data_IF_244065000114
#
_entry.id   IF_244065000114
#
_cell.length_a   1.000
_cell.length_b   1.000
_cell.length_c   1.000
_cell.angle_alpha   90.00
_cell.angle_beta   90.00
_cell.angle_gamma   90.00
#
_symmetry.space_group_name_H-M   'P 1'
#
loop_
_entity.id
_entity.type
_entity.pdbx_description
1 polymer ?
#
# COMPACT_ATOMS: atom_id res chain seq x y z
N UNK A 1 -13.04 0.63 -35.02
CA UNK A 1 -12.06 1.08 -33.73
C UNK A 1 -11.97 -0.10 -32.81
N UNK A 2 -13.09 -0.75 -32.61
CA UNK A 2 -13.09 -1.98 -31.19
C UNK A 2 -11.74 -3.30 -31.59
N UNK A 3 -11.71 -3.22 -33.00
CA UNK A 3 -10.13 -4.51 -32.82
C UNK A 3 -9.04 -4.00 -33.23
N UNK A 4 -8.58 -2.52 -33.45
CA UNK A 4 -7.56 -1.96 -32.99
C UNK A 4 -7.14 -2.10 -32.08
N UNK A 5 -8.13 -1.42 -30.86
CA UNK A 5 -8.04 -1.63 -29.28
C UNK A 5 -7.34 -2.54 -28.53
N UNK A 6 -7.82 -3.75 -29.12
CA UNK A 6 -7.43 -5.43 -28.40
C UNK A 6 -6.59 -5.85 -29.45
N UNK A 7 -6.03 -5.20 -30.44
CA UNK A 7 -5.18 -5.90 -30.95
C UNK A 7 -3.66 -4.82 -30.39
N UNK A 8 -3.71 -3.84 -30.16
CA UNK A 8 -2.76 -3.23 -29.48
C UNK A 8 -2.74 -3.34 -27.75
N UNK A 9 -3.15 -3.82 -26.86
CA UNK A 9 -3.41 -4.60 -25.85
C UNK A 9 -2.66 -6.03 -25.81
N UNK A 10 -3.33 -6.72 -26.87
CA UNK A 10 -2.00 -8.00 -27.53
C UNK A 10 -1.07 -8.00 -27.44
N UNK A 11 -0.66 -6.39 -27.65
CA UNK A 11 0.71 -6.27 -28.58
C UNK A 11 1.42 -5.47 -27.17
N UNK A 12 1.24 -5.44 -25.72
CA UNK A 12 1.70 -5.11 -25.43
C UNK A 12 2.10 -3.09 -24.70
N UNK A 13 1.64 -2.79 -25.50
CA UNK A 13 1.68 -1.28 -26.26
C UNK A 13 1.14 -0.28 -25.24
N UNK A 14 0.05 -0.70 -24.56
CA UNK A 14 -0.24 -0.10 -23.58
C UNK A 14 0.54 0.10 -21.84
N UNK A 15 0.88 -0.70 -22.27
CA UNK A 15 2.19 -0.84 -20.49
C UNK A 15 3.51 -0.06 -20.96
N UNK A 16 3.75 -0.63 -22.04
CA UNK A 16 5.16 0.67 -22.34
C UNK A 16 5.34 1.92 -22.37
N UNK A 17 4.38 2.53 -22.97
CA UNK A 17 4.39 4.10 -22.45
C UNK A 17 4.29 4.52 -20.62
N UNK A 18 3.69 3.65 -20.01
CA UNK A 18 3.09 3.78 -18.59
C UNK A 18 4.12 3.62 -17.77
N UNK A 19 4.81 2.78 -18.67
CA UNK A 19 6.25 2.30 -17.65
C UNK A 19 7.52 3.29 -17.56
N UNK A 20 7.61 3.60 -18.85
CA UNK A 20 8.69 4.78 -19.46
C UNK A 20 8.22 5.87 -18.54
N UNK A 21 7.13 6.91 -18.67
CA UNK A 21 6.14 7.68 -17.62
C UNK A 21 7.00 7.33 -15.93
N UNK A 22 6.66 6.45 -15.77
CA UNK A 22 6.45 5.99 -14.37
C UNK A 22 8.38 6.16 -14.04
N UNK A 23 8.41 5.03 -14.55
CA UNK A 23 10.44 5.35 -14.49
C UNK A 23 11.15 6.64 -14.88
N UNK A 24 10.41 7.51 -16.05
CA UNK A 24 11.32 8.91 -15.94
C UNK A 24 10.81 9.70 -14.77
N UNK A 25 9.45 9.26 -14.10
CA UNK A 25 8.79 10.61 -12.97
C UNK A 25 9.46 9.67 -11.39
N UNK A 26 9.93 8.47 -11.25
CA UNK A 26 10.61 8.40 -10.30
C UNK A 26 12.31 8.49 -10.24
N UNK A 27 12.76 8.07 -11.27
CA UNK A 27 14.26 9.04 -11.33
C UNK A 27 14.28 10.54 -11.63
N UNK A 28 12.99 11.50 -11.88
CA UNK A 28 13.24 12.79 -11.65
C UNK A 28 14.52 13.48 -10.90
N UNK A 29 15.33 14.60 -11.49
CA UNK A 29 16.43 15.09 -11.18
C UNK A 29 15.72 16.01 -9.90
N UNK A 30 16.29 15.88 -8.57
CA UNK A 30 16.08 17.30 -7.58
C UNK A 30 14.45 16.95 -7.24
N UNK A 31 13.66 15.91 -7.28
CA UNK A 31 12.48 15.42 -6.77
C UNK A 31 12.52 13.94 -6.19
N UNK A 32 13.26 13.84 -5.14
CA UNK A 32 12.90 12.55 -4.65
C UNK A 32 11.34 11.79 -3.90
N UNK A 33 10.97 10.79 -5.13
CA UNK A 33 10.19 9.95 -4.92
C UNK A 33 10.15 8.86 -3.67
N UNK A 34 11.33 8.09 -4.35
CA UNK A 34 12.07 7.44 -3.39
C UNK A 34 12.93 7.26 -1.93
N UNK A 35 12.08 7.93 -1.33
CA UNK A 35 12.44 8.20 0.43
C UNK A 35 11.34 9.24 0.14
N UNK A 36 10.15 9.13 1.27
CA UNK A 36 9.56 9.93 2.39
C UNK A 36 10.03 10.99 3.02
N UNK A 37 11.18 11.22 2.80
CA UNK A 37 12.00 12.07 4.14
C UNK A 37 12.18 14.10 3.12
N UNK A 38 12.39 13.51 2.28
CA UNK A 38 12.43 14.94 1.83
C UNK A 38 10.88 16.48 1.05
N UNK A 39 10.12 17.14 1.54
CA UNK A 39 9.26 17.54 0.82
C UNK A 39 10.09 18.42 -0.55
N UNK A 40 10.55 18.06 -1.50
CA UNK A 40 11.28 18.84 -2.68
C UNK A 40 9.79 19.02 -2.98
N UNK A 41 9.71 20.34 -3.82
CA UNK A 41 9.21 21.76 -5.02
C UNK A 41 9.09 20.64 -5.88
N UNK A 42 7.56 20.46 -5.91
CA UNK A 42 6.87 19.31 -7.11
C UNK A 42 6.88 18.19 -7.02
N UNK A 43 7.32 17.36 -5.60
CA UNK A 43 6.90 16.45 -5.43
C UNK A 43 5.57 15.79 -5.44
N UNK A 44 4.79 16.53 -5.15
CA UNK A 44 3.21 16.39 -4.88
C UNK A 44 2.81 16.53 -6.25
N UNK A 45 3.07 17.23 -7.35
CA UNK A 45 2.65 17.06 -9.07
C UNK A 45 3.22 15.66 -9.35
N UNK A 46 4.41 15.84 -8.84
CA UNK A 46 4.78 14.15 -9.51
C UNK A 46 3.95 13.10 -8.79
N UNK A 47 3.62 13.01 -7.52
CA UNK A 47 3.13 11.99 -7.18
C UNK A 47 1.13 12.12 -7.55
N UNK A 48 0.95 13.22 -8.47
CA UNK A 48 -0.61 13.10 -8.19
C UNK A 48 -0.16 12.45 -10.01
N UNK A 49 0.66 12.72 -10.83
CA UNK A 49 0.83 11.96 -11.99
C UNK A 49 1.31 10.26 -12.08
N UNK A 50 1.94 9.89 -10.96
CA UNK A 50 1.79 8.52 -10.48
C UNK A 50 0.85 8.12 -10.34
N UNK A 51 -0.24 8.68 -9.60
CA UNK A 51 -1.35 8.42 -9.67
C UNK A 51 -2.46 7.80 -10.29
N UNK A 52 -2.21 9.10 -11.71
CA UNK A 52 -3.25 9.21 -12.63
C UNK A 52 -2.71 7.57 -13.28
N UNK A 53 -1.19 7.59 -13.16
CA UNK A 53 -0.65 6.76 -13.94
C UNK A 53 -1.16 4.97 -13.91
N UNK A 54 -1.48 4.87 -12.37
CA UNK A 54 -1.14 3.77 -11.73
C UNK A 54 -2.92 3.34 -11.95
N UNK A 55 -3.94 4.58 -12.30
CA UNK A 55 -4.78 4.64 -12.16
C UNK A 55 -5.65 3.92 -13.53
N UNK A 56 -5.00 4.69 -15.12
CA UNK A 56 -4.72 4.33 -15.86
C UNK A 56 -4.26 2.82 -16.35
N UNK A 57 -3.30 2.33 -15.90
CA UNK A 57 -2.61 0.95 -15.66
C UNK A 57 -3.95 0.23 -15.20
N UNK A 58 -4.71 0.38 -14.08
CA UNK A 58 -5.42 -0.54 -13.55
C UNK A 58 -6.92 -0.64 -14.05
N UNK A 59 -7.55 0.35 -15.10
CA UNK A 59 -8.31 0.01 -15.58
C UNK A 59 -8.38 0.12 -17.07
N UNK A 60 -7.53 0.99 -17.78
CA UNK A 60 -7.37 0.77 -18.81
C UNK A 60 -6.11 -0.32 -19.55
N UNK A 61 -5.08 -0.29 -18.98
CA UNK A 61 -4.21 -0.94 -19.31
C UNK A 61 -3.79 -2.12 -19.25
N UNK A 62 -4.91 -2.99 -18.67
CA UNK A 62 -4.37 -4.18 -17.58
C UNK A 62 -3.10 -4.63 -17.68
N UNK A 63 -2.61 -3.63 -17.13
CA UNK A 63 -1.21 -4.12 -17.06
C UNK A 63 -0.40 -3.30 -15.72
N UNK A 64 -1.41 -3.13 -14.76
CA UNK A 64 -0.75 -3.15 -13.40
C UNK A 64 0.21 -3.47 -12.83
N UNK A 65 0.27 -4.91 -13.02
CA UNK A 65 1.40 -6.08 -12.52
C UNK A 65 2.59 -5.83 -12.87
N UNK A 66 2.56 -5.23 -14.56
CA UNK A 66 3.58 -4.76 -14.96
C UNK A 66 4.60 -4.02 -14.54
N UNK A 67 3.30 -2.60 -14.36
CA UNK A 67 3.94 -1.58 -13.25
C UNK A 67 4.09 -1.80 -11.78
N UNK A 68 3.75 -2.71 -10.94
CA UNK A 68 3.98 -3.41 -9.66
C UNK A 68 5.51 -3.58 -9.68
N UNK A 69 5.55 -4.29 -10.53
CA UNK A 69 7.19 -5.56 -10.61
C UNK A 69 8.24 -3.68 -10.87
N UNK A 70 7.71 -3.09 -11.71
CA UNK A 70 8.46 -1.98 -12.05
C UNK A 70 8.79 -1.05 -10.89
N UNK A 71 7.69 -0.84 -9.81
CA UNK A 71 7.78 0.02 -8.77
C UNK A 71 8.78 -1.10 -7.48
N UNK A 72 8.95 -2.02 -7.74
CA UNK A 72 9.12 -3.26 -6.46
C UNK A 72 10.68 -2.93 -6.88
N UNK A 73 11.40 -3.15 -8.42
CA UNK A 73 12.78 -3.20 -9.12
C UNK A 73 13.03 -2.03 -8.14
N UNK A 74 12.40 -0.69 -8.26
CA UNK A 74 12.71 0.26 -8.19
C UNK A 74 13.24 0.57 -6.83
N UNK A 75 12.22 0.50 -5.81
CA UNK A 75 12.41 0.16 -4.45
C UNK A 75 13.44 -0.19 -3.76
N UNK A 76 13.38 -1.63 -4.59
CA UNK A 76 14.62 -2.86 -4.49
C UNK A 76 16.37 -2.34 -4.44
N UNK A 77 16.20 -1.46 -5.72
CA UNK A 77 17.83 -0.68 -5.87
C UNK A 77 17.74 0.09 -5.09
N UNK A 78 17.16 1.20 -4.62
CA UNK A 78 17.17 1.77 -3.59
C UNK A 78 17.61 1.55 -2.28
N UNK A 79 17.14 0.26 -1.90
CA UNK A 79 17.34 -0.24 -0.34
C UNK A 79 19.33 -0.76 -0.40
N UNK A 80 19.22 -1.18 -1.72
CA UNK A 80 21.06 -1.45 -2.35
C UNK A 80 21.79 -0.62 -1.86
N UNK A 81 21.71 0.61 -2.54
CA UNK A 81 22.55 1.38 -2.72
C UNK A 81 22.58 2.08 -1.56
N UNK A 82 21.55 2.21 -0.05
CA UNK A 82 22.23 2.30 1.08
C UNK A 82 23.12 2.00 2.09
N UNK A 83 23.58 0.63 1.56
CA UNK A 83 24.94 0.01 2.26
C UNK A 83 24.19 -0.52 3.42
N UNK A 84 24.72 -1.51 4.18
CA UNK A 84 24.86 -2.42 4.75
C UNK A 84 24.26 -1.55 6.46
N UNK A 85 25.10 -0.41 6.76
CA UNK A 85 24.78 0.49 7.90
C UNK A 85 23.66 1.39 8.06
N UNK A 86 22.71 1.27 6.58
CA UNK A 86 21.79 1.89 6.76
C UNK A 86 20.23 1.04 7.03
N UNK A 87 20.36 -0.08 7.77
CA UNK A 87 19.32 -1.18 8.83
C UNK A 87 18.37 0.04 9.27
N UNK A 88 18.56 0.83 9.02
CA UNK A 88 17.38 2.08 10.37
C UNK A 88 16.46 2.88 8.58
N UNK A 89 16.24 2.49 7.33
CA UNK A 89 15.36 2.93 6.56
C UNK A 89 14.79 2.25 5.78
N UNK A 90 13.88 1.72 6.77
CA UNK A 90 12.47 0.95 6.02
C UNK A 90 12.32 1.36 4.55
N UNK A 91 12.04 0.48 3.35
CA UNK A 91 11.67 0.76 2.34
C UNK A 91 10.15 1.26 2.06
N UNK A 92 9.78 2.47 1.57
CA UNK A 92 9.04 3.10 1.34
C UNK A 92 9.21 4.37 0.87
N UNK A 93 7.72 4.01 -0.38
CA UNK A 93 7.36 5.42 -1.16
C UNK A 93 6.21 5.71 -0.69
N UNK A 94 5.55 5.25 -0.14
CA UNK A 94 4.20 6.24 0.45
C UNK A 94 4.25 6.56 1.66
N UNK A 95 4.22 7.91 2.26
CA UNK A 95 4.28 7.95 4.01
C UNK A 95 3.82 7.12 4.71
N UNK A 96 4.25 6.98 6.04
CA UNK A 96 4.20 6.09 7.09
C UNK A 96 2.38 6.20 7.23
N UNK A 97 2.30 7.80 7.24
CA UNK A 97 0.76 7.78 7.81
C UNK A 97 -0.20 7.58 6.73
N UNK A 98 -0.42 8.33 5.78
CA UNK A 98 -1.32 7.92 4.83
C UNK A 98 -1.21 8.96 3.65
N UNK A 99 -1.43 8.52 2.35
CA UNK A 99 -1.45 9.70 1.07
C UNK A 99 -2.30 9.27 0.40
N UNK A 100 -4.06 9.82 1.56
CA UNK A 100 -5.49 10.13 0.80
C UNK A 100 -5.27 10.63 -0.49
N UNK A 101 -4.76 11.73 -0.27
CA UNK A 101 -4.91 12.91 -1.99
C UNK A 101 -4.28 11.71 -3.35
N UNK A 102 -3.64 11.12 -2.87
CA UNK A 102 -3.42 10.21 -4.36
C UNK A 102 -3.30 8.49 -3.51
N UNK A 103 -5.28 8.12 -3.90
CA UNK A 103 -4.51 6.40 -3.31
C UNK A 103 -4.53 5.76 -4.12
N UNK A 104 -4.28 5.89 -5.52
CA UNK A 104 -4.11 4.78 -6.01
C UNK A 104 -2.37 4.91 -6.58
N UNK A 105 -1.39 5.55 -5.97
CA UNK A 105 -0.67 5.78 -6.14
C UNK A 105 -0.10 5.00 -4.57
N UNK A 106 -0.90 5.22 -3.78
CA UNK A 106 -0.36 4.55 -2.16
C UNK A 106 -1.23 3.21 -2.23
N UNK A 107 -2.01 3.00 -3.00
CA UNK A 107 -2.11 1.46 -2.86
C UNK A 107 -1.08 1.03 -3.87
N UNK A 108 -0.85 1.11 -4.81
CA UNK A 108 0.37 0.35 -6.02
C UNK A 108 1.90 0.34 -4.60
N UNK A 109 2.50 1.90 -4.55
CA UNK A 109 3.01 1.69 -3.81
C UNK A 109 3.38 0.78 -2.17
N UNK A 110 2.56 0.51 -1.75
CA UNK A 110 2.65 -0.11 -0.47
C UNK A 110 2.58 -1.76 -1.22
N UNK A 111 1.36 -1.94 -2.09
CA UNK A 111 1.51 -3.49 -2.84
C UNK A 111 2.89 -4.09 -3.21
N UNK A 112 3.72 -3.00 -3.77
CA UNK A 112 5.38 -3.30 -4.59
C UNK A 112 6.04 -2.98 -3.43
N UNK A 113 5.84 -2.45 -1.92
CA UNK A 113 6.84 -2.81 -0.64
C UNK A 113 6.30 -4.10 -0.19
N UNK A 114 5.50 -4.53 -0.38
CA UNK A 114 4.76 -5.93 0.44
C UNK A 114 5.53 -6.72 0.05
N UNK A 115 5.95 -6.86 -1.88
CA UNK A 115 6.65 -7.55 -2.13
C UNK A 115 8.51 -7.87 -2.33
N UNK A 116 8.75 -6.67 -1.59
CA UNK A 116 10.24 -6.92 -0.86
C UNK A 116 10.87 -8.32 0.10
N UNK A 117 11.44 -8.76 -0.56
CA UNK A 117 12.20 -9.86 0.32
C UNK A 117 12.14 -9.65 1.54
N UNK A 118 12.75 -8.63 2.17
CA UNK A 118 13.18 -7.72 3.15
C UNK A 118 11.61 -7.57 4.11
N UNK A 119 10.98 -7.12 3.16
CA UNK A 119 9.04 -6.79 3.95
C UNK A 119 8.82 -8.32 3.92
N UNK A 120 8.73 -8.99 2.98
CA UNK A 120 8.25 -10.40 2.99
C UNK A 120 8.49 -11.50 4.56
N UNK A 121 9.59 -11.16 4.25
CA UNK A 121 10.44 -11.78 5.71
C UNK A 121 10.08 -11.09 7.34
N UNK A 122 10.30 -10.03 7.14
CA UNK A 122 9.80 -9.18 8.20
C UNK A 122 8.49 -9.59 9.14
N UNK A 123 7.48 -9.71 7.78
CA UNK A 123 5.78 -9.72 7.92
C UNK A 123 5.88 -11.77 8.67
N UNK A 124 6.83 -12.67 8.28
CA UNK A 124 6.58 -13.75 8.42
C UNK A 124 7.34 -13.69 9.84
N UNK A 125 8.54 -13.06 10.32
CA UNK A 125 8.86 -13.03 11.83
C UNK A 125 7.84 -12.69 12.54
N UNK A 126 7.15 -11.29 11.80
CA UNK A 126 6.05 -10.97 13.11
C UNK A 126 5.21 -11.88 13.51
N UNK A 127 4.74 -12.41 12.64
CA UNK A 127 3.33 -13.93 12.96
C UNK A 127 4.14 -14.55 14.06
N UNK A 128 5.24 -15.03 13.86
CA UNK A 128 6.17 -16.01 14.25
C UNK A 128 6.26 -15.85 15.92
N UNK A 129 6.50 -14.39 16.03
CA UNK A 129 6.52 -13.69 16.90
C UNK A 129 5.62 -13.51 17.98
N UNK A 130 4.39 -13.41 17.59
CA UNK A 130 3.04 -12.99 17.70
C UNK A 130 2.11 -14.39 18.51
N UNK A 131 2.82 -15.39 17.88
CA UNK A 131 2.45 -16.93 18.53
C UNK A 131 3.10 -16.87 19.78
N UNK A 132 4.15 -16.20 20.04
CA UNK A 132 5.32 -16.98 21.18
C UNK A 132 5.00 -16.15 22.60
N UNK A 133 4.48 -15.59 22.31
CA UNK A 133 4.06 -14.03 23.53
C UNK A 133 2.88 -13.56 23.23
N UNK A 134 1.90 -13.45 24.45
CA UNK A 134 0.55 -12.42 24.23
C UNK A 134 1.15 -11.12 24.36
N UNK A 135 2.19 -10.80 25.06
CA UNK A 135 2.90 -9.37 25.43
C UNK A 135 3.95 -9.42 24.26
N UNK A 136 3.57 -9.12 22.91
CA UNK A 136 4.42 -9.72 21.63
C UNK A 136 5.22 -8.14 21.33
N UNK A 137 5.28 -6.79 22.26
CA UNK A 137 5.25 -5.66 21.30
C UNK A 137 6.85 -5.75 21.40
N UNK A 138 7.86 -6.23 22.16
CA UNK A 138 9.04 -6.37 22.29
C UNK A 138 9.89 -6.84 21.48
N UNK A 139 8.99 -8.30 21.15
CA UNK A 139 9.17 -9.35 20.08
C UNK A 139 8.81 -8.86 18.83
N UNK A 140 7.71 -8.62 18.43
CA UNK A 140 7.72 -7.42 17.24
C UNK A 140 8.66 -6.53 16.79
N UNK A 141 8.98 -5.78 17.81
CA UNK A 141 9.63 -4.63 17.35
C UNK A 141 10.97 -4.99 16.42
N UNK A 142 11.74 -6.29 18.08
CA UNK A 142 12.95 -6.94 17.95
C UNK A 142 13.05 -7.59 16.31
N UNK A 143 11.99 -7.86 16.03
CA UNK A 143 11.71 -9.21 14.87
C UNK A 143 11.87 -8.38 13.58
N UNK A 144 11.11 -6.98 13.91
CA UNK A 144 10.91 -6.07 12.66
C UNK A 144 12.25 -5.50 12.44
N UNK A 145 13.22 -5.02 13.22
CA UNK A 145 14.46 -4.01 13.35
C UNK A 145 14.14 -2.69 13.14
N UNK A 146 12.86 -2.27 12.69
CA UNK A 146 12.47 -1.27 12.70
C UNK A 146 11.38 -0.65 13.38
N UNK A 147 10.58 0.82 13.16
CA UNK A 147 9.11 1.74 14.27
C UNK A 147 8.13 0.54 13.83
N UNK A 148 7.34 0.30 14.45
CA UNK A 148 6.06 -0.74 14.43
C UNK A 148 5.29 0.39 13.46
N UNK A 149 5.23 1.44 13.49
CA UNK A 149 4.23 2.50 11.87
C UNK A 149 4.54 2.01 10.83
N UNK A 150 5.69 1.47 10.45
CA UNK A 150 6.27 0.98 9.24
C UNK A 150 5.82 -0.42 8.58
N UNK A 151 4.98 -0.99 9.12
CA UNK A 151 4.23 -2.25 9.50
C UNK A 151 3.02 -2.25 8.55
N UNK A 152 2.98 -2.66 7.23
CA UNK A 152 2.27 -2.43 6.53
C UNK A 152 0.70 -2.86 7.07
N UNK A 153 0.34 -3.78 7.91
CA UNK A 153 -0.84 -3.62 8.55
C UNK A 153 -1.29 -2.48 9.01
N UNK A 154 -0.66 -1.73 10.15
CA UNK A 154 -1.25 -0.48 9.91
C UNK A 154 -1.25 0.73 9.39
N UNK A 155 -0.32 0.35 8.55
CA UNK A 155 -0.07 1.47 7.08
C UNK A 155 -1.73 1.54 6.37
N UNK A 156 -2.09 0.06 6.07
CA UNK A 156 -3.53 -0.10 5.46
C UNK A 156 -4.28 0.23 6.30
N UNK A 157 -4.28 -0.04 7.32
CA UNK A 157 -5.50 0.71 8.32
C UNK A 157 -5.70 2.29 8.48
N UNK A 158 -4.29 2.80 8.03
CA UNK A 158 -4.52 4.42 8.18
C UNK A 158 -4.86 5.02 6.83
N UNK A 159 -4.50 4.14 5.86
CA UNK A 159 -4.84 4.71 4.12
C UNK A 159 -5.99 4.16 3.90
N UNK A 160 -6.64 3.23 4.90
CA UNK A 160 -8.26 3.17 4.93
C UNK A 160 -9.40 3.88 5.31
N UNK A 161 -8.66 4.28 6.88
CA UNK A 161 -9.14 5.43 7.39
C UNK A 161 -9.51 6.83 6.92
N UNK A 162 -8.85 7.39 5.91
CA UNK A 162 -8.18 8.72 5.05
C UNK A 162 -9.20 8.76 4.18
N UNK A 163 -8.93 7.55 3.70
CA UNK A 163 -9.74 7.31 1.73
C UNK A 163 -10.96 7.56 1.72
N UNK A 164 -11.48 8.56 0.83
CA UNK A 164 -12.45 9.05 0.50
C UNK A 164 -13.86 7.67 0.57
N UNK A 165 -14.70 8.10 1.20
CA UNK A 165 -15.85 6.73 0.94
C UNK A 165 -16.30 6.67 -0.70
N UNK A 166 -16.25 7.12 -1.83
CA UNK A 166 -16.48 7.23 -2.87
C UNK A 166 -15.54 6.67 -4.17
N UNK A 167 -14.37 7.19 -3.35
CA UNK A 167 -13.17 6.58 -3.94
C UNK A 167 -12.97 5.07 -4.55
N UNK A 168 -12.90 4.49 -5.51
CA UNK A 168 -12.85 3.42 -6.27
C UNK A 168 -11.43 2.51 -5.73
N UNK A 169 -10.56 2.76 -5.17
CA UNK A 169 -9.33 2.64 -4.43
C UNK A 169 -9.70 1.50 -3.07
N UNK A 170 -10.85 2.55 -2.74
CA UNK A 170 -11.40 1.88 -1.40
C UNK A 170 -11.64 0.54 -0.96
N UNK A 171 -12.31 0.10 -1.97
CA UNK A 171 -12.20 -1.31 -1.67
C UNK A 171 -10.96 -2.01 -1.79
N UNK A 172 -10.06 -1.98 -2.59
CA UNK A 172 -8.92 -2.33 -2.94
C UNK A 172 -8.03 -2.56 -1.66
N UNK A 173 -8.03 -1.49 -0.90
CA UNK A 173 -7.13 -0.44 0.37
C UNK A 173 -7.87 -1.62 1.50
N UNK A 174 -9.15 -1.53 1.80
CA UNK A 174 -9.52 -2.76 2.57
C UNK A 174 -9.37 -4.02 2.36
N UNK A 175 -9.51 -4.21 1.01
CA UNK A 175 -9.00 -6.24 0.91
C UNK A 175 -7.50 -5.80 1.30
N UNK A 176 -6.55 -4.86 1.20
CA UNK A 176 -5.29 -5.12 1.25
C UNK A 176 -5.00 -5.29 2.69
N UNK A 177 -5.99 -4.76 3.45
CA UNK A 177 -5.90 -4.32 4.85
C UNK A 177 -5.86 -5.58 5.66
N UNK A 178 -7.36 -6.23 4.82
CA UNK A 178 -7.82 -7.32 5.46
C UNK A 178 -6.85 -9.00 5.16
N UNK A 179 -6.49 -8.73 3.92
CA UNK A 179 -5.53 -9.61 3.57
C UNK A 179 -4.47 -9.96 5.09
N UNK A 180 -3.86 -9.12 5.20
CA UNK A 180 -2.94 -8.90 6.75
C UNK A 180 -3.77 -9.08 7.86
N UNK A 181 -4.95 -8.33 8.03
CA UNK A 181 -5.44 -8.27 9.57
C UNK A 181 -5.96 -9.94 9.95
N UNK A 182 -6.83 -10.56 8.99
CA UNK A 182 -7.28 -12.12 8.70
C UNK A 182 -6.11 -13.37 8.58
N UNK A 183 -4.60 -12.23 8.29
CA UNK A 183 -3.57 -14.07 7.84
C UNK A 183 -3.69 -14.70 8.98
N UNK A 184 -3.30 -15.96 8.90
CA UNK A 184 -3.49 -16.82 10.33
C UNK A 184 -1.94 -16.53 10.57
N UNK A 185 -1.82 -16.59 11.83
CA UNK A 185 -0.78 -17.28 12.24
C UNK A 185 -0.45 -18.95 12.77
N UNK A 186 1.10 -19.17 12.86
CA UNK A 186 1.75 -20.65 12.51
C UNK A 186 0.23 -21.78 13.86
N UNK A 187 -0.69 -20.72 14.91
CA UNK A 187 -1.11 -21.57 15.75
C UNK A 187 -3.13 -21.16 15.68
N UNK A 188 -3.06 -20.83 13.76
CA UNK A 188 -4.27 -21.07 12.90
C UNK A 188 -4.78 -19.81 13.89
N UNK A 189 -4.59 -19.03 14.73
CA UNK A 189 -5.25 -17.45 15.24
C UNK A 189 -5.01 -16.17 14.25
N UNK A 190 -6.05 -15.88 14.16
CA UNK A 190 -5.33 -14.19 13.13
C UNK A 190 -4.67 -13.35 13.74
N UNK A 191 -3.55 -12.87 13.05
CA UNK A 191 -2.45 -12.07 13.56
C UNK A 191 -3.40 -10.44 14.26
N UNK A 192 -4.26 -10.34 13.50
CA UNK A 192 -4.80 -8.74 13.43
C UNK A 192 -4.99 -8.34 15.06
N UNK A 193 -5.82 -9.12 15.82
CA UNK A 193 -6.53 -8.67 16.96
C UNK A 193 -5.07 -8.77 18.28
N UNK A 194 -4.26 -9.81 18.01
CA UNK A 194 -3.04 -9.62 18.67
C UNK A 194 -1.76 -8.52 18.46
N UNK A 195 -2.09 -8.26 16.88
CA UNK A 195 -0.71 -6.94 16.83
C UNK A 195 -1.79 -5.43 17.49
N UNK A 196 -3.09 -5.32 17.10
CA UNK A 196 -3.48 -4.16 17.54
C UNK A 196 -3.68 -4.31 19.46
N UNK A 197 -3.90 -5.34 19.78
CA UNK A 197 -3.82 -5.41 21.33
C UNK A 197 -2.37 -5.13 21.92
N UNK A 198 -1.33 -6.07 20.98
CA UNK A 198 -0.10 -5.94 21.77
C UNK A 198 0.98 -4.39 21.41
N UNK A 199 0.51 -3.89 20.35
CA UNK A 199 0.94 -2.76 19.75
C UNK A 199 0.84 -1.70 19.99
N UNK A 200 -0.38 -0.94 20.73
CA UNK A 200 -0.66 -0.19 21.47
C UNK A 200 -2.03 0.78 20.29
N UNK A 201 -2.12 0.28 18.95
CA UNK A 201 -2.75 0.60 18.41
C UNK A 201 -4.75 0.61 18.36
N UNK A 202 -5.07 0.55 19.62
CA UNK A 202 -6.02 0.09 19.75
C UNK A 202 -7.24 1.36 19.80
N UNK A 203 -6.61 2.61 19.22
CA UNK A 203 -7.57 3.76 19.18
C UNK A 203 -7.46 4.01 17.73
N UNK A 204 -6.46 3.02 16.73
CA UNK A 204 -6.40 3.07 15.39
C UNK A 204 -7.60 1.96 14.82
N UNK A 205 -7.63 0.55 15.76
CA UNK A 205 -8.24 0.03 15.33
C UNK A 205 -10.29 0.23 15.99
N UNK A 206 -10.21 1.48 16.88
CA UNK A 206 -11.22 1.57 17.08
C UNK A 206 -11.89 2.92 15.60
N UNK A 207 -10.98 3.40 15.05
CA UNK A 207 -10.96 4.43 13.89
C UNK A 207 -11.45 3.13 12.95
N UNK A 208 -11.03 2.36 12.75
CA UNK A 208 -11.14 1.31 11.49
C UNK A 208 -12.62 0.50 11.70
N UNK A 209 -13.03 0.47 12.92
CA UNK A 209 -14.11 0.08 12.67
C UNK A 209 -15.03 0.97 12.84
N UNK A 210 -15.43 2.13 13.27
CA UNK A 210 -16.10 3.24 13.15
C UNK A 210 -16.24 3.80 11.34
N UNK A 211 -15.29 3.85 10.79
CA UNK A 211 -14.81 3.48 9.54
C UNK A 211 -15.88 2.57 8.71
N UNK A 212 -15.64 1.20 9.11
CA UNK A 212 -16.59 0.64 8.60
C UNK A 212 -18.20 0.61 9.04
N UNK A 213 -18.53 0.87 10.01
CA UNK A 213 -20.18 1.24 10.47
C UNK A 213 -20.10 2.52 9.28
N UNK A 214 -19.47 3.63 9.20
CA UNK A 214 -19.68 4.99 8.16
C UNK A 214 -19.81 4.67 6.60
N UNK A 215 -19.16 3.71 6.03
CA UNK A 215 -19.19 3.09 5.22
C UNK A 215 -20.34 2.43 5.00
N UNK A 216 -20.61 0.90 5.61
CA UNK A 216 -21.81 0.38 5.89
C UNK A 216 -23.34 1.23 5.34
N UNK A 217 -23.37 2.42 6.41
CA UNK A 217 -24.42 3.28 5.94
C UNK A 217 -24.60 4.28 5.22
N UNK A 218 -22.97 4.78 4.36
CA UNK A 218 -23.03 5.17 3.12
C UNK A 218 -23.42 4.19 1.96
N UNK A 219 -22.90 2.92 2.06
CA UNK A 219 -23.20 2.30 0.95
C UNK A 219 -25.10 1.68 0.79
N UNK A 220 -25.47 1.57 2.12
CA UNK A 220 -26.76 1.32 2.16
C UNK A 220 -27.76 2.53 2.04
N UNK A 221 -27.46 3.66 1.94
CA UNK A 221 -28.30 4.73 1.40
C UNK A 221 -27.77 4.61 0.02
N UNK A 222 -26.66 4.82 -0.49
CA UNK A 222 -26.07 4.72 -2.00
C UNK A 222 -27.26 3.52 -2.37
N UNK A 223 -27.38 1.99 -2.01
CA UNK A 223 -28.30 1.00 -2.76
C UNK A 223 -29.60 1.17 -2.57
N UNK A 224 -30.02 1.93 -1.83
CA UNK A 224 -31.44 2.58 -1.50
C UNK A 224 -32.14 3.29 -1.97
N UNK A 225 -31.46 4.44 -2.34
CA UNK A 225 -31.69 5.79 -3.06
C UNK A 225 -31.33 4.74 -4.94
N UNK A 226 -30.62 3.71 -5.29
CA UNK A 226 -31.13 3.42 -6.37
C UNK A 226 -32.33 2.92 -7.21
N UNK A 227 -33.17 2.53 -6.06
CA UNK A 227 -34.66 1.92 -6.40
C UNK A 227 -35.87 2.85 -6.79
N UNK A 228 -35.56 3.86 -6.96
CA UNK A 228 -36.51 4.94 -7.07
C UNK A 228 -36.14 5.77 -8.46
N UNK A 229 -35.99 4.93 -9.80
CA UNK A 229 -36.04 5.55 -10.90
C UNK A 229 -36.79 4.59 -12.06
#
# INVERSE_FOLDING_TARGET
>A
MARHVQQAKCWGFPSLPIRLWISLLLNLPGVPVLRAAHKAKGQRDVVYLLDILVQLAHFEGDCLESVLVLLSEQLASVTILAGPQSMKTWPSMVPFHSEPAFPWFALAGMIAEARLPAVTAAWKAVLTAVTRSTRCLAEVKKAMQAPLDVLLLYRWAHQAVHTDADHPALILIWQQFFSFYLQLCPDGISAGPRLFECGGYSSLLKKVKQRLVELEKHFSVLCSGTKKK
#
